data_IF_852796232394
#
_entry.id   IF_852796232394
#
_cell.length_a   1.000
_cell.length_b   1.000
_cell.length_c   1.000
_cell.angle_alpha   90.00
_cell.angle_beta   90.00
_cell.angle_gamma   90.00
#
_symmetry.space_group_name_H-M   'P 1'
#
loop_
_entity.id
_entity.type
_entity.pdbx_description
1 polymer ?
#
# COMPACT_ATOMS: atom_id res chain seq x y z
N UNK A 1 0.18 3.27 24.74
CA UNK A 1 -1.35 3.06 24.92
C UNK A 1 -2.13 2.78 23.84
N UNK A 2 -1.88 3.65 22.61
CA UNK A 2 -2.54 3.08 21.34
C UNK A 2 -2.48 2.17 20.66
N UNK A 3 -0.97 1.73 20.47
CA UNK A 3 -0.45 0.44 19.78
C UNK A 3 -0.70 -0.95 20.64
N UNK A 4 -1.34 -0.78 21.98
CA UNK A 4 -1.76 -1.84 22.80
C UNK A 4 -2.75 -2.20 22.55
N UNK A 5 -3.97 -1.31 22.61
CA UNK A 5 -5.04 -1.31 22.01
C UNK A 5 -5.34 -1.43 20.35
N UNK A 6 -4.87 -1.24 19.91
CA UNK A 6 -4.29 -1.90 18.68
C UNK A 6 -4.62 -3.50 18.44
N UNK A 7 -3.39 -3.86 18.85
CA UNK A 7 -3.04 -5.02 19.16
C UNK A 7 -4.34 -5.99 19.90
N UNK A 8 -4.98 -5.66 21.11
CA UNK A 8 -6.07 -5.87 21.30
C UNK A 8 -7.34 -6.01 20.33
N UNK A 9 -7.67 -5.53 19.28
CA UNK A 9 -8.31 -5.72 18.33
C UNK A 9 -8.80 -4.52 18.28
N UNK A 10 -8.78 -3.38 18.59
CA UNK A 10 -9.53 -1.65 18.84
C UNK A 10 -8.97 -1.10 17.37
N UNK A 11 -9.68 -0.63 16.51
CA UNK A 11 -9.39 0.71 15.63
C UNK A 11 -9.80 2.21 15.95
N UNK A 12 -8.66 3.30 15.11
CA UNK A 12 -8.50 4.10 15.56
C UNK A 12 -8.47 5.00 14.50
N UNK A 13 -9.00 6.42 14.39
CA UNK A 13 -8.82 6.71 13.65
C UNK A 13 -8.15 8.68 13.95
N UNK A 14 -7.05 8.87 12.93
CA UNK A 14 -6.10 9.48 13.34
C UNK A 14 -6.95 11.32 12.68
N UNK A 15 -7.02 12.00 13.51
CA UNK A 15 -7.58 13.21 12.58
C UNK A 15 -6.37 14.35 13.10
N UNK A 16 -6.67 15.55 12.13
CA UNK A 16 -5.48 16.76 12.26
C UNK A 16 -6.66 17.54 11.64
N UNK A 17 -6.73 18.94 12.71
CA UNK A 17 -8.11 19.65 12.48
C UNK A 17 -8.97 19.35 12.86
N UNK A 18 -9.28 17.94 13.05
CA UNK A 18 -10.70 18.01 13.20
C UNK A 18 -10.90 16.76 12.23
N UNK A 19 -10.34 16.83 10.93
CA UNK A 19 -10.69 16.11 9.84
C UNK A 19 -9.55 14.70 10.04
N UNK A 20 -10.35 13.54 9.41
CA UNK A 20 -9.55 12.35 9.52
C UNK A 20 -8.59 12.23 8.56
N UNK A 21 -7.77 11.62 8.66
CA UNK A 21 -6.08 11.79 8.01
C UNK A 21 -5.57 10.41 7.70
N UNK A 22 -5.69 9.77 8.87
CA UNK A 22 -5.58 8.06 8.75
C UNK A 22 -6.75 7.08 9.69
N UNK A 23 -6.02 5.73 9.55
CA UNK A 23 -6.64 4.48 10.66
C UNK A 23 -5.54 4.28 10.52
N UNK A 24 -5.44 3.47 12.16
CA UNK A 24 -4.62 3.14 12.42
C UNK A 24 -5.80 1.64 13.11
N UNK A 25 -5.55 0.42 12.50
CA UNK A 25 -6.41 -0.93 12.76
C UNK A 25 -5.23 -2.09 13.09
N UNK A 26 -5.91 -3.15 14.07
CA UNK A 26 -4.85 -4.27 14.15
C UNK A 26 -4.45 -5.55 12.38
N UNK A 27 -3.30 -5.76 12.34
CA UNK A 27 -2.60 -6.35 11.59
C UNK A 27 -3.36 -7.25 10.98
N UNK A 28 -4.04 -8.08 11.56
CA UNK A 28 -4.94 -9.48 11.10
C UNK A 28 -5.63 -8.83 10.36
N UNK A 29 -6.23 -7.87 10.73
CA UNK A 29 -7.61 -7.14 10.04
C UNK A 29 -7.25 -6.74 8.53
N UNK A 30 -5.95 -6.70 7.97
CA UNK A 30 -5.51 -5.90 6.86
C UNK A 30 -6.11 -6.83 6.08
N UNK A 31 -6.11 -7.76 5.84
CA UNK A 31 -6.69 -9.09 4.70
C UNK A 31 -7.68 -7.86 3.57
N UNK A 32 -8.97 -7.75 3.91
CA UNK A 32 -9.61 -6.66 3.13
C UNK A 32 -9.06 -5.58 2.40
N UNK A 33 -8.07 -4.71 2.93
CA UNK A 33 -7.91 -3.62 2.80
C UNK A 33 -6.44 -3.95 1.50
N UNK A 34 -5.87 -5.20 2.08
CA UNK A 34 -4.42 -5.75 1.03
C UNK A 34 -5.58 -5.95 -0.38
N UNK A 35 -6.25 -7.17 0.10
CA UNK A 35 -7.30 -7.92 -0.74
C UNK A 35 -7.94 -6.22 -2.30
N UNK A 36 -8.58 -5.12 -1.57
CA UNK A 36 -8.79 -4.70 -2.53
C UNK A 36 -7.81 -3.83 -3.15
N UNK A 37 -6.65 -3.41 -2.48
CA UNK A 37 -5.50 -3.11 -3.25
C UNK A 37 -4.77 -3.92 -4.33
N UNK A 38 -4.51 -5.16 -3.83
CA UNK A 38 -4.25 -5.99 -4.61
C UNK A 38 -5.20 -5.97 -6.21
N UNK A 39 -6.29 -5.91 -5.97
CA UNK A 39 -7.84 -6.15 -7.12
C UNK A 39 -6.86 -4.73 -8.12
N UNK A 40 -7.13 -3.78 -7.55
CA UNK A 40 -6.68 -2.11 -7.91
C UNK A 40 -5.57 -1.96 -8.58
N UNK A 41 -4.50 -2.81 -7.95
CA UNK A 41 -3.14 -2.66 -8.51
C UNK A 41 -3.53 -3.56 -10.27
N UNK A 42 -3.76 -5.30 -10.22
CA UNK A 42 -3.75 -6.02 -11.15
C UNK A 42 -5.01 -5.51 -12.16
N UNK A 43 -6.05 -4.76 -12.32
CA UNK A 43 -6.96 -3.41 -13.01
C UNK A 43 -6.46 -3.00 -13.67
N UNK A 44 -5.09 -1.96 -12.75
CA UNK A 44 -4.33 -1.02 -13.20
C UNK A 44 -3.53 -1.55 -14.33
N UNK A 45 -2.52 -2.80 -13.80
CA UNK A 45 -1.62 -3.18 -15.03
C UNK A 45 -2.33 -4.09 -16.26
N UNK A 46 -3.24 -4.31 -16.09
CA UNK A 46 -4.39 -4.80 -17.21
C UNK A 46 -4.73 -3.67 -18.17
N UNK A 47 -4.77 -2.52 -17.96
CA UNK A 47 -4.92 -1.43 -18.73
C UNK A 47 -3.63 -0.97 -19.09
N UNK A 48 -2.79 -1.10 -18.19
CA UNK A 48 -1.34 -0.75 -19.36
C UNK A 48 -0.95 -0.87 -20.37
N UNK A 49 -0.17 -0.21 -21.33
CA UNK A 49 0.52 -0.89 -22.71
C UNK A 49 1.37 -1.26 -22.45
N UNK A 50 1.79 -2.20 -23.23
CA UNK A 50 3.02 -2.93 -22.79
C UNK A 50 4.51 -2.00 -23.59
N UNK A 51 5.05 -2.46 -22.62
CA UNK A 51 6.29 -1.77 -22.96
C UNK A 51 7.16 -2.44 -23.44
N UNK A 52 8.36 -2.64 -24.25
CA UNK A 52 9.14 -3.41 -24.96
C UNK A 52 10.18 -2.46 -24.57
N UNK A 53 10.95 -2.37 -23.68
CA UNK A 53 12.49 -1.67 -22.80
C UNK A 53 13.66 -2.47 -22.97
N UNK A 54 13.59 -3.07 -24.06
CA UNK A 54 14.76 -3.57 -25.04
C UNK A 54 15.41 -4.44 -24.48
N UNK A 55 16.81 -4.83 -24.79
CA UNK A 55 18.05 -5.62 -23.50
C UNK A 55 18.25 -4.26 -22.64
N UNK A 56 17.62 -4.66 -21.56
CA UNK A 56 18.66 -3.94 -20.16
C UNK A 56 19.24 -5.54 -19.20
N UNK A 57 20.82 -4.87 -19.12
CA UNK A 57 21.30 -5.31 -18.26
C UNK A 57 21.08 -4.81 -16.87
N UNK A 58 21.62 -5.57 -15.39
CA UNK A 58 21.06 -4.94 -14.50
C UNK A 58 21.95 -4.07 -14.14
N UNK A 59 23.22 -3.49 -14.46
CA UNK A 59 23.89 -3.09 -14.44
C UNK A 59 23.50 -1.61 -14.83
N UNK A 60 23.11 -1.75 -16.41
CA UNK A 60 22.16 -0.50 -16.97
C UNK A 60 21.18 0.08 -16.08
N UNK A 61 20.97 -0.49 -15.27
CA UNK A 61 19.42 0.00 -14.46
C UNK A 61 19.46 0.43 -13.08
N UNK A 62 20.47 0.63 -12.73
CA UNK A 62 21.37 1.18 -10.85
C UNK A 62 22.26 2.35 -11.12
N UNK A 63 22.65 2.75 -12.91
CA UNK A 63 23.44 3.68 -12.89
C UNK A 63 23.00 5.31 -13.36
N UNK A 64 22.50 5.67 -11.85
CA UNK A 64 21.74 6.60 -11.86
C UNK A 64 22.75 7.92 -10.60
N UNK A 65 23.86 8.89 -10.99
CA UNK A 65 24.47 9.50 -10.07
C UNK A 65 23.82 10.54 -9.76
#
# INVERSE_FOLDING_TARGET
MILRGVRDGNSYVVTSHGRPVARIIPADREEEATSGARAVLLARLARQDIVQIGRWTRDELYDER
#
